data_IF_377935593703
#
_entry.id   IF_377935593703
#
_cell.length_a   1.000
_cell.length_b   1.000
_cell.length_c   1.000
_cell.angle_alpha   90.00
_cell.angle_beta   90.00
_cell.angle_gamma   90.00
#
_symmetry.space_group_name_H-M   'P 1'
#
loop_
_entity.id
_entity.type
_entity.pdbx_description
1 polymer ?
#
# COMPACT_ATOMS: atom_id res chain seq x y z
N UNK A 1 -19.63 -24.04 -42.57
CA UNK A 1 -18.15 -23.40 -42.27
C UNK A 1 -18.05 -23.22 -40.45
N UNK A 2 -16.86 -23.76 -40.12
CA UNK A 2 -17.35 -23.40 -38.42
C UNK A 2 -16.67 -22.59 -38.13
N UNK A 3 -16.80 -21.53 -37.47
CA UNK A 3 -16.50 -20.56 -36.15
C UNK A 3 -16.41 -21.47 -34.65
N UNK A 4 -15.02 -21.39 -34.71
CA UNK A 4 -14.53 -22.12 -33.60
C UNK A 4 -14.72 -21.26 -32.25
N UNK A 5 -15.25 -21.26 -31.27
CA UNK A 5 -15.58 -20.59 -30.23
C UNK A 5 -13.89 -20.10 -29.64
N UNK A 6 -13.67 -18.90 -29.34
CA UNK A 6 -12.92 -17.99 -28.84
C UNK A 6 -12.51 -18.28 -27.59
N UNK A 7 -11.31 -18.56 -26.81
CA UNK A 7 -11.43 -18.84 -25.61
C UNK A 7 -10.80 -17.51 -24.83
N UNK A 8 -11.44 -16.88 -24.44
CA UNK A 8 -10.33 -15.64 -23.85
C UNK A 8 -9.44 -16.03 -22.32
N UNK A 9 -8.45 -15.25 -22.49
CA UNK A 9 -6.96 -15.40 -21.75
C UNK A 9 -7.49 -15.30 -20.07
N UNK A 10 -6.69 -16.11 -19.42
CA UNK A 10 -7.14 -16.22 -17.82
C UNK A 10 -5.80 -15.70 -17.30
N UNK A 11 -4.66 -14.76 -17.79
CA UNK A 11 -3.83 -14.79 -17.34
C UNK A 11 -3.31 -13.00 -17.26
N UNK A 12 -4.23 -12.19 -17.77
CA UNK A 12 -4.03 -11.11 -17.84
C UNK A 12 -4.40 -10.01 -16.47
N UNK A 13 -5.58 -10.86 -15.46
CA UNK A 13 -6.06 -10.31 -14.25
C UNK A 13 -5.10 -10.58 -13.19
N UNK A 14 -4.35 -11.84 -13.26
CA UNK A 14 -3.67 -11.28 -11.98
C UNK A 14 -2.63 -10.58 -11.66
N UNK A 15 -1.73 -10.49 -13.02
CA UNK A 15 -0.45 -9.62 -13.40
C UNK A 15 -0.75 -7.91 -13.16
N UNK A 16 -2.38 -7.55 -13.77
CA UNK A 16 -2.99 -6.70 -13.34
C UNK A 16 -2.89 -6.08 -11.75
N UNK A 17 -3.51 -7.29 -10.88
CA UNK A 17 -4.20 -6.89 -9.64
C UNK A 17 -2.59 -7.00 -8.79
N UNK A 18 -1.67 -7.58 -8.98
CA UNK A 18 -0.07 -7.65 -8.87
C UNK A 18 0.34 -6.41 -8.96
N UNK A 19 0.74 -5.59 -9.99
CA UNK A 19 0.80 -4.32 -10.40
C UNK A 19 -0.02 -3.41 -9.66
N UNK A 20 -1.07 -3.30 -9.68
CA UNK A 20 -2.24 -2.30 -8.49
C UNK A 20 -1.50 -2.71 -7.26
N UNK A 21 -1.31 -3.63 -6.86
CA UNK A 21 -0.35 -4.04 -5.22
C UNK A 21 0.25 -3.03 -5.82
N UNK A 22 1.52 -3.11 -6.27
CA UNK A 22 3.02 -2.88 -6.29
C UNK A 22 2.14 -0.80 -6.32
N UNK A 23 1.77 -0.74 -7.05
CA UNK A 23 1.73 0.87 -6.96
C UNK A 23 0.84 1.45 -5.96
N UNK A 24 0.30 0.43 -5.33
CA UNK A 24 -0.74 0.86 -3.98
C UNK A 24 -0.31 0.99 -2.58
N UNK A 25 1.23 -0.26 -2.48
CA UNK A 25 2.05 0.07 -1.62
C UNK A 25 3.42 1.11 -2.03
N UNK A 26 3.44 1.60 -3.45
CA UNK A 26 4.48 2.59 -3.31
C UNK A 26 4.02 3.97 -2.95
N UNK A 27 2.68 4.38 -3.31
CA UNK A 27 1.42 5.43 -3.07
C UNK A 27 1.58 5.20 -1.38
N UNK A 28 1.44 4.51 -0.77
CA UNK A 28 1.63 3.97 0.91
C UNK A 28 3.20 5.01 1.15
N UNK A 29 4.00 4.07 1.00
CA UNK A 29 5.30 4.73 1.64
C UNK A 29 5.40 5.96 0.82
N UNK A 30 5.22 6.68 -0.06
CA UNK A 30 5.49 8.21 -0.32
C UNK A 30 4.57 8.70 0.31
N UNK A 31 3.40 8.41 1.06
CA UNK A 31 2.76 8.87 1.99
C UNK A 31 2.98 9.21 3.78
N UNK A 32 4.24 8.40 4.11
CA UNK A 32 4.64 8.05 4.97
C UNK A 32 5.52 8.73 5.74
N UNK A 33 4.75 9.82 6.94
CA UNK A 33 5.09 11.34 7.72
C UNK A 33 6.90 11.24 8.12
N UNK A 34 7.23 9.52 8.19
CA UNK A 34 8.13 9.29 9.26
C UNK A 34 9.50 9.56 8.08
N UNK A 35 10.29 9.75 7.79
CA UNK A 35 11.75 10.45 7.42
C UNK A 35 12.73 8.69 6.91
N UNK A 36 12.63 7.86 8.13
CA UNK A 36 13.63 7.19 8.30
C UNK A 36 12.90 6.35 9.45
N UNK A 37 12.85 4.69 8.89
CA UNK A 37 12.44 3.85 9.61
C UNK A 37 13.48 2.88 9.04
N UNK A 38 13.00 1.57 9.91
CA UNK A 38 13.77 0.40 9.86
C UNK A 38 13.55 -0.63 8.86
N UNK A 39 13.62 -1.21 8.28
CA UNK A 39 13.54 -2.01 7.06
C UNK A 39 12.10 -3.25 7.02
N UNK A 40 12.31 -3.97 8.39
CA UNK A 40 11.41 -4.31 9.50
C UNK A 40 10.30 -3.68 9.11
N UNK A 41 10.02 -2.26 9.48
CA UNK A 41 8.31 -1.81 9.85
C UNK A 41 8.63 -1.13 8.53
N UNK A 42 9.27 -0.61 7.36
CA UNK A 42 8.44 -1.04 6.12
C UNK A 42 7.68 -1.94 5.23
N UNK A 43 8.77 -2.33 5.77
CA UNK A 43 8.73 -3.83 5.30
C UNK A 43 6.74 -4.42 5.96
N UNK A 44 6.41 -3.96 6.86
CA UNK A 44 5.39 -4.17 8.26
C UNK A 44 4.00 -3.51 7.17
N UNK A 45 4.59 -2.50 7.06
CA UNK A 45 3.29 -1.53 5.50
C UNK A 45 3.21 -1.98 5.06
N UNK A 46 3.94 -2.18 3.97
CA UNK A 46 3.95 -3.05 2.86
C UNK A 46 3.45 -4.33 2.81
N UNK A 47 3.45 -5.16 3.73
CA UNK A 47 2.54 -5.90 4.17
C UNK A 47 0.68 -6.21 4.67
N UNK A 48 0.68 -4.48 4.67
CA UNK A 48 -0.67 -4.34 4.91
C UNK A 48 -1.41 -4.32 3.49
N UNK A 49 -0.37 -4.29 1.99
CA UNK A 49 -0.94 -4.01 0.91
C UNK A 49 -1.20 -5.84 0.61
N UNK A 50 0.29 -6.47 0.54
CA UNK A 50 0.63 -7.79 -0.16
C UNK A 50 1.48 -8.43 0.93
N UNK A 51 0.43 -9.84 1.07
CA UNK A 51 1.75 -10.53 2.08
C UNK A 51 2.83 -11.87 0.91
N UNK A 52 2.96 -11.49 0.12
CA UNK A 52 3.08 -12.15 -1.31
C UNK A 52 4.91 -11.58 -1.08
N UNK A 53 5.32 -12.50 -0.95
CA UNK A 53 6.97 -11.58 -0.61
C UNK A 53 7.98 -11.44 -1.71
N UNK A 54 7.39 -11.93 -3.13
CA UNK A 54 7.89 -11.38 -4.19
C UNK A 54 7.26 -10.15 -4.40
N UNK A 55 6.38 -9.88 -4.36
CA UNK A 55 5.80 -8.36 -4.26
C UNK A 55 6.46 -7.39 -3.74
N UNK A 56 6.31 -7.88 -2.23
CA UNK A 56 7.40 -6.94 -1.26
C UNK A 56 8.57 -6.74 -2.05
N UNK A 57 9.18 -7.64 -2.16
CA UNK A 57 11.02 -7.28 -2.63
C UNK A 57 10.50 -6.19 -3.96
N UNK A 58 9.37 -6.49 -4.92
CA UNK A 58 9.68 -5.50 -6.28
C UNK A 58 8.85 -4.33 -5.97
N UNK A 59 8.19 -4.47 -4.69
CA UNK A 59 7.96 -2.46 -4.20
C UNK A 59 9.16 -2.20 -3.75
N UNK A 60 10.23 -2.62 -2.71
CA UNK A 60 10.99 -2.12 -2.29
C UNK A 60 11.83 -1.76 -3.19
N UNK A 61 11.87 -2.73 -4.18
CA UNK A 61 13.31 -2.10 -5.68
C UNK A 61 12.39 -1.30 -6.41
N UNK A 62 11.38 -1.19 -6.48
CA UNK A 62 10.56 -0.47 -7.28
C UNK A 62 10.57 1.37 -6.67
N UNK A 63 10.27 0.97 -5.18
CA UNK A 63 10.95 2.17 -4.47
C UNK A 63 11.90 2.74 -4.63
N UNK A 64 12.96 2.14 -4.47
CA UNK A 64 14.09 2.60 -4.77
C UNK A 64 14.62 3.01 -6.11
N UNK A 65 14.16 2.14 -7.05
CA UNK A 65 14.45 3.09 -8.42
C UNK A 65 13.63 4.16 -8.77
N UNK A 66 12.78 4.66 -8.26
CA UNK A 66 11.96 5.84 -8.49
C UNK A 66 12.30 6.67 -7.10
N UNK A 67 13.25 6.55 -6.52
CA UNK A 67 13.76 7.56 -5.63
C UNK A 67 12.86 8.08 -4.76
N UNK A 68 11.87 7.03 -4.76
CA UNK A 68 11.06 7.15 -3.44
C UNK A 68 11.37 6.43 -1.81
N UNK A 69 12.37 6.12 -2.06
CA UNK A 69 12.83 5.54 -0.70
C UNK A 69 14.61 5.78 -0.67
N UNK A 70 15.67 5.40 0.07
CA UNK A 70 16.61 4.84 0.26
C UNK A 70 17.14 3.93 1.26
N UNK A 71 17.91 3.10 0.77
CA UNK A 71 17.84 1.47 1.94
C UNK A 71 19.62 2.05 1.93
N UNK A 72 19.69 2.09 3.58
CA UNK A 72 21.28 1.65 4.62
C UNK A 72 20.90 0.00 5.06
N UNK A 73 21.76 -0.78 4.83
CA UNK A 73 21.54 -1.74 5.11
C UNK A 73 20.03 -2.33 6.24
N UNK A 74 19.99 -1.83 7.18
CA UNK A 74 18.91 -2.13 7.90
C UNK A 74 17.65 -0.96 8.20
N UNK A 75 17.97 0.02 7.81
CA UNK A 75 16.98 1.74 7.77
C UNK A 75 16.79 1.82 6.08
N UNK A 76 15.58 2.96 6.11
CA UNK A 76 14.84 2.85 4.84
C UNK A 76 14.96 4.59 5.19
N UNK A 77 15.75 5.25 3.98
CA UNK A 77 14.67 6.79 4.71
C UNK A 77 13.61 6.91 3.40
N UNK A 78 13.04 7.91 3.44
CA UNK A 78 11.88 7.84 2.46
C UNK A 78 12.45 9.90 2.05
N UNK A 79 12.36 9.41 0.30
CA UNK A 79 13.06 10.39 -0.12
C UNK A 79 11.97 11.87 -0.63
N UNK A 80 11.99 12.98 0.01
CA UNK A 80 10.88 14.04 -0.19
C UNK A 80 11.20 15.03 -1.31
N UNK A 81 11.67 14.38 -2.28
CA UNK A 81 12.06 14.93 -3.81
C UNK A 81 10.62 15.24 -4.86
N UNK A 82 9.58 14.23 -4.49
CA UNK A 82 8.38 14.34 -5.70
C UNK A 82 6.87 14.85 -4.47
N UNK A 83 6.82 16.12 -4.45
CA UNK A 83 5.16 16.23 -4.56
C UNK A 83 4.59 15.75 -2.56
N UNK A 84 4.54 16.99 -1.93
CA UNK A 84 3.95 17.00 -0.88
C UNK A 84 2.73 16.48 -0.98
N UNK A 85 2.72 15.31 -0.29
CA UNK A 85 1.70 14.19 0.14
C UNK A 85 0.87 15.06 1.19
N UNK A 86 -0.29 16.10 1.17
CA UNK A 86 -1.12 16.43 2.51
C UNK A 86 -1.65 15.88 3.02
N UNK A 87 -1.81 14.99 3.88
CA UNK A 87 -2.03 13.99 4.72
C UNK A 87 -3.52 14.12 5.12
N UNK A 88 -3.96 15.14 5.26
CA UNK A 88 -4.93 15.30 6.26
C UNK A 88 -6.48 15.43 4.81
N UNK A 89 -6.39 14.99 3.36
CA UNK A 89 -7.39 15.30 2.31
C UNK A 89 -7.64 13.91 1.80
N UNK A 90 -7.02 12.51 2.54
CA UNK A 90 -7.18 11.43 1.56
C UNK A 90 -7.76 10.09 2.66
N UNK A 91 -7.77 10.30 4.26
CA UNK A 91 -8.35 9.68 4.79
C UNK A 91 -9.80 9.93 4.81
N UNK A 92 -10.82 8.70 4.27
CA UNK A 92 -12.33 8.70 4.04
C UNK A 92 -13.15 7.53 5.36
N UNK A 93 -13.48 8.31 5.85
CA UNK A 93 -14.28 7.23 7.34
C UNK A 93 -15.45 6.91 7.02
N UNK A 94 -15.84 5.95 7.12
CA UNK A 94 -17.41 5.29 6.55
C UNK A 94 -17.90 4.29 8.16
N UNK A 95 -19.02 4.58 8.20
CA UNK A 95 -19.46 3.96 9.73
C UNK A 95 -20.03 2.50 8.99
N UNK A 96 -20.04 1.10 9.70
CA UNK A 96 -20.06 -0.08 9.33
C UNK A 96 -19.77 -1.34 10.02
N UNK A 97 -20.27 -2.77 9.64
CA UNK A 97 -19.24 -3.63 10.18
C UNK A 97 -17.77 -3.84 9.21
N UNK A 98 -16.88 -3.34 9.87
CA UNK A 98 -15.49 -3.85 9.08
C UNK A 98 -14.23 -4.48 10.14
N UNK A 99 -13.32 -4.77 9.41
CA UNK A 99 -12.15 -5.74 10.50
C UNK A 99 -11.53 -4.86 9.86
N UNK A 100 -10.38 -4.58 11.29
CA UNK A 100 -8.91 -3.82 10.68
C UNK A 100 -8.17 -4.24 9.71
N UNK A 101 -8.08 -4.20 8.73
CA UNK A 101 -6.73 -5.00 7.66
C UNK A 101 -5.55 -5.25 8.46
N UNK A 102 -5.18 -4.48 9.71
CA UNK A 102 -4.23 -4.38 10.35
C UNK A 102 -4.00 -5.36 11.65
N UNK A 103 -4.50 -5.31 12.26
CA UNK A 103 -5.01 -5.90 13.15
C UNK A 103 -5.48 -6.62 13.62
N UNK A 104 -7.04 -6.99 12.55
CA UNK A 104 -7.83 -7.75 12.60
C UNK A 104 -9.07 -7.29 13.53
N UNK A 105 -9.47 -6.19 14.50
CA UNK A 105 -10.24 -6.01 15.44
C UNK A 105 -11.21 -5.22 14.39
N UNK A 106 -12.78 -5.49 15.02
CA UNK A 106 -13.99 -5.41 14.37
C UNK A 106 -14.42 -4.08 14.43
N UNK A 107 -14.92 -3.19 13.64
CA UNK A 107 -15.04 -1.50 13.78
C UNK A 107 -15.98 -1.31 13.40
N UNK A 108 -16.86 -0.34 14.23
CA UNK A 108 -18.03 0.17 13.70
C UNK A 108 -17.84 1.38 12.82
N UNK A 109 -16.68 1.51 12.66
CA UNK A 109 -15.79 2.91 11.44
C UNK A 109 -14.72 2.31 10.69
N UNK A 110 -14.70 2.30 9.76
CA UNK A 110 -13.47 2.12 8.97
C UNK A 110 -13.02 3.54 8.53
N UNK A 111 -11.64 3.67 8.65
CA UNK A 111 -11.10 4.47 8.09
C UNK A 111 -10.11 4.33 6.67
N UNK A 112 -10.39 4.89 5.48
CA UNK A 112 -9.94 4.05 4.20
C UNK A 112 -9.17 5.43 3.77
N UNK A 113 -7.79 5.44 3.15
CA UNK A 113 -7.34 5.91 2.47
C UNK A 113 -7.69 5.92 1.48
N UNK A 114 -7.43 7.47 0.41
CA UNK A 114 -7.18 7.15 -0.84
C UNK A 114 -6.23 7.30 -1.32
N UNK A 115 -5.53 6.69 -2.62
CA UNK A 115 -4.43 6.94 -3.03
C UNK A 115 -5.03 6.98 -4.98
N UNK A 116 -3.81 7.49 -5.60
CA UNK A 116 -4.50 7.63 -7.08
C UNK A 116 -4.77 5.99 -7.69
N UNK A 117 -3.42 4.96 -7.31
CA UNK A 117 -3.72 3.78 -7.24
C UNK A 117 -4.80 3.10 -6.85
N UNK A 118 -5.52 3.00 -5.41
CA UNK A 118 -6.73 3.01 -5.38
C UNK A 118 -6.80 2.91 -4.14
N UNK A 119 -7.99 2.62 -3.55
CA UNK A 119 -7.96 2.28 -1.73
C UNK A 119 -7.39 1.63 -0.60
N UNK A 120 -6.77 1.74 0.54
CA UNK A 120 -6.35 1.10 1.56
C UNK A 120 -7.04 1.35 2.41
N UNK A 121 -7.80 -0.24 3.45
CA UNK A 121 -8.55 -0.15 4.61
C UNK A 121 -9.49 -0.92 4.13
N UNK A 122 -10.08 -1.24 5.25
CA UNK A 122 -10.47 -0.51 6.31
C UNK A 122 -9.27 -0.31 7.50
N UNK A 123 -9.62 0.29 8.43
CA UNK A 123 -8.40 0.22 9.53
C UNK A 123 -9.22 1.18 10.60
N UNK A 124 -8.68 0.79 11.88
CA UNK A 124 -9.18 1.72 12.83
C UNK A 124 -8.62 2.63 13.06
N UNK A 125 -9.32 4.28 13.97
CA UNK A 125 -8.82 5.37 13.42
C UNK A 125 -6.98 5.54 14.43
N UNK A 126 -6.92 3.95 15.57
CA UNK A 126 -5.22 4.39 16.11
C UNK A 126 -4.41 3.46 14.94
N UNK A 127 -5.03 2.69 14.16
CA UNK A 127 -3.93 1.81 12.79
C UNK A 127 -3.47 2.91 11.97
N UNK A 128 -4.84 3.81 11.73
CA UNK A 128 -4.17 4.24 10.47
C UNK A 128 -3.50 5.31 10.40
N UNK A 129 -3.28 5.81 11.58
CA UNK A 129 -2.39 6.83 12.36
C UNK A 129 -0.75 5.69 12.65
N UNK A 130 -1.06 4.65 13.31
CA UNK A 130 0.44 4.05 13.07
C UNK A 130 0.56 3.41 11.62
N UNK A 131 0.26 3.13 10.47
CA UNK A 131 0.03 2.58 9.24
C UNK A 131 1.06 4.02 8.87
N UNK A 132 0.58 5.26 8.28
CA UNK A 132 1.07 6.65 7.98
C UNK A 132 2.53 6.73 8.65
N UNK A 133 2.18 6.30 10.11
CA UNK A 133 3.29 6.62 10.76
C UNK A 133 3.39 8.24 11.92
N UNK A 134 2.25 8.36 12.26
CA UNK A 134 1.89 9.18 13.26
C UNK A 134 2.33 9.04 14.55
N UNK A 135 2.30 7.28 14.66
CA UNK A 135 2.38 7.27 16.27
C UNK A 135 3.71 6.37 16.06
#
# INVERSE_FOLDING_TARGET
MSAGPERPAVTDDTHERASARVELALDLLAALERDDLPLSAVVDRIETVTTDPTLVRTVLDEAELRGIIERDADRVRMRRDGGFVRFERQVVEREGDFDCRRCGASLSTGHFVQFESGELGPFGSSCVRKVLGRD
#
